data_IF_932015092920
#
_entry.id   IF_932015092920
#
_cell.length_a   1.000
_cell.length_b   1.000
_cell.length_c   1.000
_cell.angle_alpha   90.00
_cell.angle_beta   90.00
_cell.angle_gamma   90.00
#
_symmetry.space_group_name_H-M   'P 1'
#
loop_
_entity.id
_entity.type
_entity.pdbx_description
1 polymer ?
#
# COMPACT_ATOMS: atom_id res chain seq x y z
N UNK A 1 -1.02 -0.93 2.90
CA UNK A 1 -0.57 -1.57 3.75
C UNK A 1 -0.81 -1.27 5.72
N UNK A 2 -0.97 -0.09 5.67
CA UNK A 2 -1.62 0.55 6.56
C UNK A 2 -2.64 -0.35 7.80
N UNK A 3 -3.99 -0.47 6.71
CA UNK A 3 -4.92 -1.75 7.03
C UNK A 3 -4.46 -2.93 7.47
N UNK A 4 -3.68 -3.67 7.05
CA UNK A 4 -3.42 -5.09 6.82
C UNK A 4 -2.34 -4.69 8.43
N UNK A 5 -1.35 -3.81 9.11
CA UNK A 5 -0.83 -3.79 10.11
C UNK A 5 -1.72 -3.34 10.79
N UNK A 6 -2.75 -2.87 11.00
CA UNK A 6 -3.46 -2.11 12.19
C UNK A 6 -3.81 -2.96 13.23
N UNK A 7 -3.46 -3.15 14.63
CA UNK A 7 -3.74 -4.07 15.51
C UNK A 7 -5.48 -3.83 15.99
N UNK A 8 -5.87 -2.46 15.58
CA UNK A 8 -7.42 -2.60 15.97
C UNK A 8 -8.26 -2.89 14.89
N UNK A 9 -7.60 -3.24 13.67
CA UNK A 9 -8.78 -3.41 12.69
C UNK A 9 -9.68 -4.80 12.90
N UNK A 10 -10.45 -5.15 12.40
CA UNK A 10 -10.94 -6.63 12.83
C UNK A 10 -9.85 -7.57 11.89
N UNK A 11 -10.01 -8.90 12.25
CA UNK A 11 -9.25 -10.27 11.42
C UNK A 11 -9.45 -10.05 10.13
N UNK A 12 -10.32 -10.02 9.68
CA UNK A 12 -10.97 -10.27 8.46
C UNK A 12 -10.67 -8.72 7.23
N UNK A 13 -10.81 -8.06 7.58
CA UNK A 13 -10.39 -6.76 7.74
C UNK A 13 -8.84 -6.55 7.23
N UNK A 14 -8.19 -7.13 8.28
CA UNK A 14 -6.77 -7.17 7.75
C UNK A 14 -6.42 -8.82 7.19
N UNK A 15 -6.81 -9.37 7.11
CA UNK A 15 -6.97 -10.19 6.08
C UNK A 15 -7.16 -10.47 4.42
N UNK A 16 -8.17 -9.74 4.12
CA UNK A 16 -8.18 -8.93 2.65
C UNK A 16 -7.49 -8.22 2.55
N UNK A 17 -6.64 -7.51 3.72
CA UNK A 17 -5.86 -6.11 3.18
C UNK A 17 -3.94 -7.05 3.00
N UNK A 18 -4.11 -8.08 3.85
CA UNK A 18 -3.19 -8.65 3.28
C UNK A 18 -2.84 -9.25 1.98
N UNK A 19 -4.07 -10.08 1.67
CA UNK A 19 -4.25 -10.43 0.48
C UNK A 19 -4.03 -9.98 -0.90
N UNK A 20 -4.58 -8.59 -1.09
CA UNK A 20 -4.40 -7.49 -1.60
C UNK A 20 -3.01 -6.64 -1.65
N UNK A 21 -2.56 -7.20 -1.12
CA UNK A 21 -0.94 -7.03 -0.71
C UNK A 21 0.06 -7.74 -1.05
N UNK A 22 -0.25 -8.90 -1.10
CA UNK A 22 0.55 -10.02 -1.97
C UNK A 22 -0.29 -10.36 -3.22
N UNK A 23 -0.96 -9.80 -3.49
CA UNK A 23 -1.57 -9.38 -5.31
C UNK A 23 -0.28 -8.61 -5.77
N UNK A 24 -0.73 -7.19 -4.85
CA UNK A 24 -0.11 -6.21 -5.52
C UNK A 24 1.63 -6.96 -6.07
N UNK A 25 2.60 -7.14 -4.70
CA UNK A 25 3.74 -7.70 -4.74
C UNK A 25 3.81 -8.83 -5.93
N UNK A 26 2.83 -9.47 -6.62
CA UNK A 26 3.12 -10.36 -7.67
C UNK A 26 2.69 -9.77 -8.67
N UNK A 27 2.08 -8.42 -9.07
CA UNK A 27 1.84 -7.63 -10.31
C UNK A 27 2.74 -7.26 -10.41
N UNK A 28 3.70 -6.00 -9.67
CA UNK A 28 4.89 -5.26 -9.90
C UNK A 28 6.20 -6.72 -10.08
N UNK A 29 6.21 -7.43 -9.53
CA UNK A 29 7.16 -8.77 -10.17
C UNK A 29 7.15 -9.30 -10.95
N UNK A 30 5.85 -9.11 -11.96
CA UNK A 30 5.57 -9.59 -13.46
C UNK A 30 5.44 -8.36 -14.52
N UNK A 31 5.85 -6.55 -13.78
CA UNK A 31 5.97 -5.54 -14.66
C UNK A 31 7.29 -5.91 -15.76
N UNK A 32 6.64 -5.60 -17.08
CA UNK A 32 8.04 -5.54 -17.68
C UNK A 32 7.82 -4.20 -18.26
N UNK A 33 8.55 -3.38 -18.10
CA UNK A 33 9.02 -1.83 -19.33
C UNK A 33 10.07 -1.97 -19.99
N UNK A 34 10.10 -1.04 -21.10
CA UNK A 34 11.07 -0.39 -21.28
C UNK A 34 12.12 0.44 -20.99
N UNK A 35 11.16 1.34 -20.04
CA UNK A 35 11.71 2.60 -19.73
C UNK A 35 12.34 2.17 -17.94
N UNK A 36 13.38 2.47 -18.20
CA UNK A 36 14.37 2.44 -17.12
C UNK A 36 13.91 2.77 -15.74
N UNK A 37 13.37 3.83 -15.67
CA UNK A 37 12.72 4.61 -14.09
C UNK A 37 12.06 3.69 -14.25
N UNK A 38 10.97 3.15 -14.45
CA UNK A 38 9.59 2.67 -13.99
C UNK A 38 10.00 1.09 -13.49
N UNK A 39 11.20 0.42 -14.33
CA UNK A 39 11.48 -0.71 -14.15
C UNK A 39 12.28 -0.40 -12.77
N UNK A 40 12.90 0.44 -12.21
CA UNK A 40 13.52 0.56 -10.89
C UNK A 40 12.40 1.09 -10.30
N UNK A 41 11.60 1.56 -10.47
CA UNK A 41 10.17 1.90 -9.07
C UNK A 41 9.64 0.83 -9.16
N UNK A 42 9.10 -0.43 -10.10
CA UNK A 42 8.56 -1.80 -9.89
C UNK A 42 9.45 -2.40 -8.82
N UNK A 43 10.83 -2.87 -8.98
CA UNK A 43 11.70 -3.39 -7.88
C UNK A 43 11.45 -2.90 -6.77
N UNK A 44 11.95 -1.28 -6.81
CA UNK A 44 11.52 -0.84 -5.35
C UNK A 44 10.48 -1.35 -4.70
N UNK A 45 9.55 -1.00 -5.25
CA UNK A 45 8.09 -1.16 -4.60
C UNK A 45 8.10 -2.32 -4.44
N UNK A 46 8.60 -3.69 -5.22
CA UNK A 46 8.61 -5.41 -4.89
C UNK A 46 8.99 -5.51 -3.69
N UNK A 47 10.64 -4.48 -3.37
CA UNK A 47 11.18 -4.85 -2.27
C UNK A 47 10.78 -4.23 -0.95
N UNK A 48 10.13 -3.11 -1.04
CA UNK A 48 9.23 -2.38 0.12
C UNK A 48 8.05 -3.23 0.56
N UNK A 49 7.44 -4.05 -0.27
CA UNK A 49 6.44 -4.86 0.13
C UNK A 49 6.55 -6.27 0.75
N UNK A 50 7.71 -6.46 0.09
CA UNK A 50 8.83 -7.82 1.02
C UNK A 50 8.87 -7.42 2.53
N UNK A 51 9.45 -6.24 2.39
CA UNK A 51 10.06 -6.02 3.31
C UNK A 51 8.86 -5.85 4.80
N UNK A 52 7.50 -5.01 4.48
CA UNK A 52 6.53 -5.38 5.00
C UNK A 52 5.86 -6.47 5.50
N UNK A 53 5.87 -7.26 4.44
CA UNK A 53 4.85 -8.50 4.40
C UNK A 53 5.97 -9.44 6.15
N UNK A 54 7.66 -9.04 5.77
CA UNK A 54 8.49 -9.85 6.72
C UNK A 54 7.99 -9.28 7.92
N UNK A 55 8.37 -7.91 7.91
CA UNK A 55 8.13 -7.37 9.74
C UNK A 55 7.48 -5.91 9.00
N UNK A 56 6.13 -6.16 9.53
CA UNK A 56 4.94 -5.19 9.35
C UNK A 56 5.69 -3.78 10.14
N UNK A 57 6.40 -3.82 11.41
CA UNK A 57 6.70 -3.02 12.37
C UNK A 57 8.05 -1.92 12.08
N UNK A 58 8.54 -2.80 10.84
CA UNK A 58 9.53 -2.04 10.39
C UNK A 58 9.43 -0.81 9.00
N UNK A 59 8.61 -1.19 8.99
CA UNK A 59 7.97 -0.32 7.65
C UNK A 59 7.05 0.90 8.52
N UNK A 60 7.36 2.40 8.23
CA UNK A 60 6.73 3.45 8.94
C UNK A 60 6.01 3.92 7.54
N UNK A 61 4.59 2.90 7.95
CA UNK A 61 3.21 3.57 6.50
C UNK A 61 3.13 4.56 7.10
N UNK A 62 3.07 5.59 5.82
CA UNK A 62 2.71 7.22 5.86
C UNK A 62 1.57 6.84 6.27
N UNK A 63 1.08 8.38 7.45
CA UNK A 63 -0.23 8.26 7.41
C UNK A 63 -0.81 8.93 6.15
N UNK A 64 -2.30 8.27 5.87
CA UNK A 64 -2.89 8.95 4.98
C UNK A 64 -2.96 10.42 5.03
N UNK A 65 -2.92 11.29 4.07
CA UNK A 65 -2.97 12.59 3.68
C UNK A 65 -4.37 13.11 4.48
N UNK A 66 -4.22 13.99 5.79
CA UNK A 66 -5.81 14.14 6.29
C UNK A 66 -6.67 14.67 4.76
N UNK A 67 -7.92 13.95 4.76
CA UNK A 67 -8.52 15.11 3.78
C UNK A 67 -8.89 16.34 3.58
N UNK A 68 -8.94 16.63 2.84
CA UNK A 68 -8.93 18.76 2.44
C UNK A 68 -9.90 18.82 3.02
N UNK A 69 -10.51 19.82 3.53
CA UNK A 69 -11.14 20.47 4.22
C UNK A 69 -11.89 20.24 3.91
N UNK A 70 -13.89 19.74 3.38
CA UNK A 70 -14.29 19.83 2.49
C UNK A 70 -15.09 21.44 2.24
N UNK A 71 -15.60 21.46 1.16
CA UNK A 71 -16.46 22.57 0.95
C UNK A 71 -17.42 22.42 0.85
N UNK A 72 -17.78 23.24 1.45
CA UNK A 72 -19.56 23.04 1.62
C UNK A 72 -20.33 22.76 0.23
N UNK A 73 -20.51 21.56 -0.53
CA UNK A 73 -21.44 22.08 -1.42
C UNK A 73 -22.71 22.04 -1.04
N UNK A 74 -23.26 23.52 -1.68
CA UNK A 74 -24.44 23.72 -1.50
C UNK A 74 -25.19 24.57 -0.84
N UNK A 75 -25.25 25.74 -0.64
CA UNK A 75 -26.24 26.86 -0.48
C UNK A 75 -26.62 27.65 -1.06
N UNK A 76 -27.93 27.90 -2.38
CA UNK A 76 -28.32 28.38 -3.06
C UNK A 76 -29.75 27.46 -3.05
#
# INVERSE_FOLDING_TARGET
MSLAANESAPAQVRAIAFQQLSALHAWAGRQTTSDESLRDLYVYAAAQIKRFEDNPKEIGVPKPAEPSPGQPIGWE
#
